data_IF_144967735779
#
_entry.id   IF_144967735779
#
_cell.length_a   1.000
_cell.length_b   1.000
_cell.length_c   1.000
_cell.angle_alpha   90.00
_cell.angle_beta   90.00
_cell.angle_gamma   90.00
#
_symmetry.space_group_name_H-M   'P 1'
#
loop_
_entity.id
_entity.type
_entity.pdbx_description
1 polymer ?
#
# COMPACT_ATOMS: atom_id res chain seq x y z
N UNK A 1 15.01 -5.38 15.47
CA UNK A 1 14.94 -4.43 14.20
C UNK A 1 16.09 -3.83 13.66
N UNK A 2 15.92 -3.87 11.70
CA UNK A 2 17.48 -3.30 11.45
C UNK A 2 16.55 -2.20 11.33
N UNK A 3 17.35 -1.19 11.13
CA UNK A 3 17.36 -0.02 10.72
C UNK A 3 16.22 0.39 9.31
N UNK A 4 16.65 -0.39 8.20
CA UNK A 4 16.01 -0.74 6.58
C UNK A 4 14.52 -1.14 7.21
N UNK A 5 14.28 -1.89 8.58
CA UNK A 5 12.95 -2.50 8.71
C UNK A 5 12.50 -1.41 9.52
N UNK A 6 12.36 -0.25 9.74
CA UNK A 6 11.68 0.94 10.41
C UNK A 6 11.50 1.80 9.50
N UNK A 7 12.29 2.16 8.63
CA UNK A 7 12.13 2.84 6.90
C UNK A 7 11.47 2.84 6.68
N UNK A 8 10.94 0.85 6.00
CA UNK A 8 10.11 0.80 5.08
C UNK A 8 8.95 0.84 5.84
N UNK A 9 8.74 0.07 7.66
CA UNK A 9 7.41 0.40 8.53
C UNK A 9 7.06 2.17 8.27
N UNK A 10 7.78 2.65 8.07
CA UNK A 10 7.72 4.58 8.13
C UNK A 10 7.29 4.55 6.63
N UNK A 11 7.41 4.17 5.85
CA UNK A 11 6.92 4.71 4.58
C UNK A 11 6.04 4.16 4.41
N UNK A 12 5.04 2.96 4.46
CA UNK A 12 3.99 2.10 4.78
C UNK A 12 2.64 2.81 5.51
N UNK A 13 3.39 3.76 6.57
CA UNK A 13 2.76 4.19 7.80
C UNK A 13 2.15 5.86 6.79
N UNK A 14 3.18 6.57 6.19
CA UNK A 14 3.13 7.81 5.41
C UNK A 14 2.43 7.28 4.46
N UNK A 15 2.17 6.31 3.60
CA UNK A 15 1.49 5.88 2.29
C UNK A 15 -0.17 6.06 3.02
N UNK A 16 -0.14 5.02 3.82
CA UNK A 16 -1.60 4.98 4.18
C UNK A 16 -2.43 6.49 5.46
N UNK A 17 -1.30 7.39 5.48
CA UNK A 17 -1.61 8.24 6.32
C UNK A 17 -1.85 9.62 5.13
N UNK A 18 -1.64 9.52 4.37
CA UNK A 18 -1.54 10.25 2.83
C UNK A 18 -2.58 10.22 2.06
N UNK A 19 -3.19 8.87 1.60
CA UNK A 19 -4.55 8.43 1.63
C UNK A 19 -5.44 8.89 2.47
N UNK A 20 -5.15 8.73 3.92
CA UNK A 20 -6.35 9.17 5.04
C UNK A 20 -6.53 10.78 4.93
N UNK A 21 -5.84 11.37 4.56
CA UNK A 21 -5.55 12.65 4.30
C UNK A 21 -6.25 12.94 3.19
N UNK A 22 -6.34 12.80 2.13
CA UNK A 22 -6.63 12.92 0.79
C UNK A 22 -5.73 13.81 -0.11
N UNK A 23 -4.15 13.10 0.68
CA UNK A 23 -3.69 14.24 0.11
C UNK A 23 -2.56 13.08 -1.36
N UNK A 24 -3.00 13.82 -2.31
CA UNK A 24 -2.16 12.76 -3.42
C UNK A 24 -0.69 13.48 -3.59
N UNK A 25 -0.29 14.54 -3.30
CA UNK A 25 1.40 14.86 -3.33
C UNK A 25 1.77 14.31 -2.60
N UNK A 26 1.93 14.13 -1.07
CA UNK A 26 2.23 13.17 0.00
C UNK A 26 1.89 11.50 -0.69
N UNK A 27 0.74 11.59 -1.46
CA UNK A 27 0.79 9.76 -1.42
C UNK A 27 2.11 9.76 -2.76
N UNK A 28 2.27 10.78 -3.47
CA UNK A 28 2.98 10.45 -5.07
C UNK A 28 4.27 10.30 -4.68
N UNK A 29 5.03 11.39 -3.32
CA UNK A 29 6.01 11.27 -2.50
C UNK A 29 6.59 10.19 -2.25
N UNK A 30 5.71 9.36 -1.57
CA UNK A 30 5.87 7.53 -1.82
C UNK A 30 6.64 6.77 -2.59
N UNK A 31 6.67 7.06 -4.03
CA UNK A 31 6.86 6.66 -5.34
C UNK A 31 8.35 7.14 -5.71
N UNK A 32 9.56 6.57 -6.48
CA UNK A 32 10.18 7.17 -7.27
C UNK A 32 9.34 7.45 -8.85
N UNK A 33 10.23 8.62 -9.13
CA UNK A 33 9.95 9.41 -10.34
C UNK A 33 9.05 7.93 -11.71
N UNK A 34 9.56 6.76 -11.71
CA UNK A 34 9.59 5.85 -12.68
C UNK A 34 9.08 4.83 -12.36
N UNK A 35 8.32 4.61 -11.11
CA UNK A 35 7.55 3.38 -10.93
C UNK A 35 6.37 3.36 -11.14
N UNK A 36 6.23 1.69 -11.08
CA UNK A 36 4.33 1.51 -11.57
C UNK A 36 3.58 1.11 -10.31
N UNK A 37 2.63 1.80 -10.70
CA UNK A 37 1.18 1.25 -9.62
C UNK A 37 0.45 0.61 -10.30
N UNK A 38 0.26 -0.55 -10.43
CA UNK A 38 -0.95 -1.32 -10.94
C UNK A 38 -2.23 -1.36 -9.99
N UNK A 39 -3.21 -0.87 -10.13
CA UNK A 39 -4.94 -0.60 -9.54
C UNK A 39 -5.33 -2.47 -9.25
N UNK A 40 -5.77 -2.53 -8.29
CA UNK A 40 -6.89 -4.00 -8.12
C UNK A 40 -7.38 -4.03 -9.16
N UNK A 41 -7.74 -3.49 -10.29
CA UNK A 41 -8.28 -3.69 -11.92
C UNK A 41 -7.83 -3.58 -12.61
N UNK A 42 -6.15 -4.31 -12.02
CA UNK A 42 -5.40 -4.43 -13.14
C UNK A 42 -4.69 -3.37 -13.94
N UNK A 43 -5.51 -2.25 -14.02
CA UNK A 43 -4.88 -0.78 -14.68
C UNK A 43 -3.38 -0.65 -13.91
N UNK A 44 -2.61 -0.26 -14.67
CA UNK A 44 -1.32 0.36 -15.11
C UNK A 44 -0.86 1.85 -14.76
N UNK A 45 -0.31 2.57 -14.08
CA UNK A 45 0.17 3.74 -13.85
C UNK A 45 1.36 3.66 -14.37
N UNK A 46 2.05 4.43 -14.66
CA UNK A 46 3.73 4.72 -14.89
C UNK A 46 4.29 6.54 -14.68
N UNK A 47 5.04 6.11 -13.22
CA UNK A 47 5.56 7.25 -12.76
C UNK A 47 5.05 8.09 -11.99
N UNK A 48 5.55 8.77 -10.85
CA UNK A 48 5.47 9.12 -9.85
C UNK A 48 3.80 10.43 -10.20
N UNK A 49 4.08 11.30 -11.44
CA UNK A 49 3.19 12.18 -11.49
C UNK A 49 1.81 11.93 -12.11
N UNK A 50 1.69 10.35 -12.67
CA UNK A 50 0.58 9.72 -13.21
C UNK A 50 -0.37 9.34 -11.71
N UNK A 51 0.70 8.47 -10.67
CA UNK A 51 -0.11 8.29 -9.75
C UNK A 51 -0.62 9.21 -9.02
N UNK A 52 0.02 10.20 -8.68
CA UNK A 52 -0.57 11.63 -8.37
C UNK A 52 -1.86 12.15 -8.81
N UNK A 53 -2.09 12.44 -9.89
CA UNK A 53 -2.66 12.99 -11.01
C UNK A 53 -4.32 12.16 -10.63
N UNK A 54 -3.73 10.03 -10.75
CA UNK A 54 -4.75 9.61 -10.36
C UNK A 54 -5.80 9.45 -9.32
N UNK A 55 -4.35 9.41 -8.39
CA UNK A 55 -5.40 10.04 -6.83
C UNK A 55 -5.96 11.02 -6.37
N UNK A 56 -5.30 12.17 -7.19
CA UNK A 56 -6.27 13.78 -6.75
C UNK A 56 -7.29 13.48 -7.08
N UNK A 57 -7.59 12.98 -8.22
CA UNK A 57 -9.06 12.35 -9.37
C UNK A 57 -9.64 11.51 -8.28
N UNK A 58 -9.75 10.46 -7.35
CA UNK A 58 -9.99 9.44 -6.80
C UNK A 58 -10.80 10.20 -5.30
N UNK A 59 -9.35 10.69 -4.63
CA UNK A 59 -9.72 11.77 -3.45
C UNK A 59 -10.60 12.70 -3.33
N UNK A 60 -11.03 13.42 -4.36
CA UNK A 60 -11.88 14.36 -4.62
C UNK A 60 -13.04 13.84 -5.57
N UNK A 61 -12.97 12.70 -5.71
CA UNK A 61 -14.45 11.71 -6.11
C UNK A 61 -14.93 10.58 -5.16
N UNK A 62 -14.60 9.50 -5.92
CA UNK A 62 -15.27 8.08 -4.98
C UNK A 62 -14.33 7.65 -3.99
N UNK A 63 -13.22 8.02 -4.07
CA UNK A 63 -12.71 8.29 -2.26
C UNK A 63 -12.59 9.15 -1.46
N UNK A 64 -13.48 9.77 -1.37
CA UNK A 64 -13.57 11.50 -1.15
C UNK A 64 -14.07 10.90 0.79
N UNK A 65 -13.21 11.49 1.62
CA UNK A 65 -13.50 10.60 3.27
C UNK A 65 -13.03 9.52 3.34
N UNK A 66 -12.64 8.55 2.92
CA UNK A 66 -12.06 7.23 2.56
C UNK A 66 -10.76 7.19 3.84
N UNK A 67 -10.60 5.90 4.13
CA UNK A 67 -9.65 5.67 5.25
C UNK A 67 -9.06 4.31 4.75
N UNK A 68 -7.74 4.38 4.52
CA UNK A 68 -6.84 3.15 4.48
C UNK A 68 -6.08 2.61 5.66
N UNK A 69 -7.05 1.41 6.17
CA UNK A 69 -6.32 0.56 7.61
C UNK A 69 -5.69 -0.57 6.61
N UNK A 70 -4.70 -0.70 7.52
CA UNK A 70 -3.88 -1.98 7.17
C UNK A 70 -2.68 -1.97 7.97
N UNK A 71 -1.67 -3.45 7.72
CA UNK A 71 -0.66 -3.71 8.36
C UNK A 71 -0.02 -4.87 7.72
N UNK A 72 1.19 -4.74 7.80
CA UNK A 72 2.36 -5.20 7.26
C UNK A 72 2.38 -6.83 7.57
N UNK A 73 2.45 -7.46 6.56
CA UNK A 73 2.13 -8.92 7.20
C UNK A 73 3.95 -9.36 6.69
N UNK A 74 4.50 -9.13 5.85
CA UNK A 74 5.80 -9.27 5.65
C UNK A 74 6.89 -8.45 5.20
N UNK A 75 8.06 -8.82 5.19
CA UNK A 75 9.47 -7.84 4.90
C UNK A 75 10.40 -8.61 4.56
N UNK A 76 10.40 -8.84 3.02
CA UNK A 76 12.04 -9.72 2.59
C UNK A 76 13.00 -9.15 2.00
N UNK A 77 14.33 -9.13 2.30
CA UNK A 77 15.26 -8.55 1.55
C UNK A 77 15.98 -9.50 0.85
N UNK A 78 16.18 -8.62 -0.24
CA UNK A 78 16.42 -9.60 -1.61
C UNK A 78 17.48 -9.42 -2.09
N UNK A 79 18.01 -7.83 -1.95
CA UNK A 79 19.42 -7.48 -1.90
C UNK A 79 19.92 -6.69 -1.12
N UNK A 80 21.31 -5.72 -1.19
CA UNK A 80 21.57 -4.56 -0.49
C UNK A 80 20.67 -3.20 -0.83
N UNK A 81 19.94 -3.00 0.05
CA UNK A 81 18.82 -1.78 -0.40
C UNK A 81 17.93 -1.70 -1.15
N UNK A 82 17.53 -3.40 -1.21
CA UNK A 82 16.44 -3.77 -1.63
C UNK A 82 15.47 -4.78 -1.41
N UNK A 83 13.86 -4.20 -0.75
CA UNK A 83 13.29 -5.55 0.10
C UNK A 83 12.00 -5.35 -0.72
N UNK A 84 11.08 -6.46 -0.55
CA UNK A 84 9.82 -6.08 -1.13
C UNK A 84 8.78 -6.61 0.47
N UNK A 85 8.07 -5.62 0.56
CA UNK A 85 6.89 -5.21 1.53
C UNK A 85 5.94 -6.39 0.92
N UNK A 86 5.04 -7.09 1.68
CA UNK A 86 3.94 -7.67 1.37
C UNK A 86 2.62 -6.95 2.53
N UNK A 87 1.62 -6.38 2.44
CA UNK A 87 1.10 -5.98 3.30
C UNK A 87 -0.55 -6.10 2.93
N UNK A 88 -1.29 -6.12 3.81
CA UNK A 88 -3.06 -6.01 3.51
C UNK A 88 -3.77 -4.55 3.87
N UNK A 89 -4.80 -4.36 3.22
CA UNK A 89 -5.21 -2.96 3.61
C UNK A 89 -6.68 -3.02 3.08
N UNK A 90 -7.19 -2.13 3.90
CA UNK A 90 -9.20 -1.88 3.44
C UNK A 90 -9.06 -0.29 3.34
N UNK A 91 -10.18 -0.35 2.45
CA UNK A 91 -10.76 1.03 2.43
C UNK A 91 -11.95 1.32 2.83
N UNK A 92 -12.04 2.11 3.44
CA UNK A 92 -13.10 2.21 4.52
C UNK A 92 -13.97 3.38 4.34
N UNK A 93 -15.29 3.50 3.75
CA UNK A 93 -15.85 4.53 2.98
C UNK A 93 -16.62 4.98 4.11
N UNK A 94 -16.64 6.48 4.62
CA UNK A 94 -17.48 7.58 5.42
C UNK A 94 -18.82 7.11 5.82
N UNK A 95 -19.41 6.17 4.84
CA UNK A 95 -21.00 5.89 4.81
C UNK A 95 -21.04 4.79 6.16
N UNK A 96 -19.91 3.87 6.04
CA UNK A 96 -19.41 2.09 6.41
C UNK A 96 -18.98 2.67 7.76
N UNK A 97 -19.24 2.52 8.75
CA UNK A 97 -18.56 2.56 10.06
C UNK A 97 -17.92 1.10 10.23
N UNK A 98 -17.88 0.24 9.42
CA UNK A 98 -17.66 -1.43 9.94
C UNK A 98 -16.87 -1.29 8.67
N UNK A 99 -15.31 -2.18 9.40
CA UNK A 99 -14.76 -2.72 8.28
C UNK A 99 -15.75 -4.27 7.24
N UNK A 100 -15.38 -4.23 5.86
CA UNK A 100 -15.89 -5.58 5.55
C UNK A 100 -15.11 -6.77 6.17
N UNK A 101 -15.89 -8.01 6.43
CA UNK A 101 -15.18 -9.60 6.98
C UNK A 101 -13.87 -9.77 5.67
N UNK A 102 -12.61 -9.65 6.38
CA UNK A 102 -11.46 -10.41 5.70
C UNK A 102 -11.87 -11.55 5.03
N UNK A 103 -11.96 -11.98 3.82
CA UNK A 103 -12.09 -13.15 2.84
C UNK A 103 -10.77 -13.82 3.48
N UNK A 104 -10.88 -14.66 4.55
CA UNK A 104 -9.48 -15.47 4.69
C UNK A 104 -9.24 -16.51 3.14
N UNK A 105 -8.20 -16.13 2.66
CA UNK A 105 -7.85 -16.93 1.58
C UNK A 105 -8.24 -18.13 1.81
N UNK A 106 -9.09 -18.90 1.64
CA UNK A 106 -9.58 -20.42 1.96
C UNK A 106 -8.24 -21.41 1.08
N UNK A 107 -6.76 -21.66 1.56
CA UNK A 107 -6.21 -22.14 1.27
C UNK A 107 -4.22 -21.89 1.96
N UNK A 108 -3.88 -22.49 2.92
CA UNK A 108 -2.78 -22.49 3.36
C UNK A 108 -1.22 -22.50 2.46
N UNK A 109 -0.28 -21.87 2.25
CA UNK A 109 0.55 -21.99 1.77
C UNK A 109 1.31 -22.30 3.58
N UNK A 110 1.42 -23.83 3.39
CA UNK A 110 2.57 -24.37 4.02
C UNK A 110 3.71 -24.59 4.24
N UNK A 111 4.46 -24.05 4.92
CA UNK A 111 5.69 -23.68 5.26
C UNK A 111 6.98 -24.06 4.03
N UNK A 112 7.80 -23.09 3.18
CA UNK A 112 9.03 -23.32 2.64
C UNK A 112 9.83 -23.84 3.63
N UNK A 113 10.16 -25.37 3.86
CA UNK A 113 11.76 -25.03 4.39
C UNK A 113 12.85 -24.40 3.79
N UNK A 114 13.34 -24.11 4.66
CA UNK A 114 14.75 -23.78 4.85
C UNK A 114 15.32 -24.67 4.35
N UNK A 115 15.95 -24.38 3.00
CA UNK A 115 17.04 -25.62 2.77
C UNK A 115 18.93 -25.50 3.37
N UNK A 116 19.51 -26.56 2.70
CA UNK A 116 20.76 -26.44 4.06
C UNK A 116 21.35 -25.04 3.90
#
# INVERSE_FOLDING_TARGET
>A
MSTNDIEIQNLFQRFMQAWNDGDAVAFGACFTADSDYVSYDGTRAVGRAQHQDNHDQLFRGVLTGSALVGEIEDIRHIAPGVAILYGTASVLMPWRSKLPKRHSPSGGCRGRPSSP
#
